data_IF_598348469800
#
_entry.id   IF_598348469800
#
_cell.length_a   1.000
_cell.length_b   1.000
_cell.length_c   1.000
_cell.angle_alpha   90.00
_cell.angle_beta   90.00
_cell.angle_gamma   90.00
#
_symmetry.space_group_name_H-M   'P 1'
#
loop_
_entity.id
_entity.type
_entity.pdbx_description
1 polymer ?
#
# COMPACT_ATOMS: atom_id res chain seq x y z
N UNK A 1 -15.87 -9.42 -59.33
CA UNK A 1 -15.16 -8.62 -59.59
C UNK A 1 -13.92 -8.27 -58.62
N UNK A 2 -12.44 -8.79 -58.85
CA UNK A 2 -11.24 -8.19 -58.19
C UNK A 2 -10.65 -6.97 -58.52
N UNK A 3 -10.52 -5.90 -56.92
CA UNK A 3 -9.81 -4.97 -56.85
C UNK A 3 -8.87 -5.47 -56.30
N UNK A 4 -7.91 -5.63 -56.86
CA UNK A 4 -6.37 -5.73 -56.47
C UNK A 4 -5.65 -4.28 -56.08
N UNK A 5 -4.31 -4.34 -55.07
CA UNK A 5 -3.65 -3.15 -54.94
C UNK A 5 -3.85 -1.61 -54.57
N UNK A 6 -3.37 -0.85 -53.91
CA UNK A 6 -1.83 -1.07 -53.60
C UNK A 6 -1.41 -0.67 -51.76
N UNK A 7 -0.50 -1.08 -51.29
CA UNK A 7 0.91 -1.09 -50.31
C UNK A 7 1.74 0.68 -50.97
N UNK A 8 1.65 1.66 -50.04
CA UNK A 8 2.39 3.08 -50.03
C UNK A 8 3.56 2.47 -48.67
N UNK A 9 4.62 2.18 -48.58
CA UNK A 9 5.32 2.20 -48.18
C UNK A 9 5.87 3.38 -48.13
N UNK A 10 6.56 4.43 -46.87
CA UNK A 10 6.89 5.35 -46.64
C UNK A 10 8.02 5.25 -46.00
N UNK A 11 9.14 4.92 -46.27
CA UNK A 11 10.31 4.96 -45.29
C UNK A 11 11.01 6.30 -45.22
N UNK A 12 11.27 6.85 -43.86
CA UNK A 12 11.70 8.04 -43.51
C UNK A 12 13.10 7.77 -42.42
N UNK A 13 14.05 7.66 -42.88
CA UNK A 13 15.26 7.40 -41.64
C UNK A 13 15.75 8.69 -40.93
N UNK A 14 16.25 8.05 -39.64
CA UNK A 14 17.27 8.18 -39.30
C UNK A 14 17.55 10.29 -38.78
N UNK A 15 17.91 9.97 -37.63
CA UNK A 15 19.24 10.64 -36.77
C UNK A 15 19.16 10.22 -35.07
N UNK A 16 20.10 9.29 -35.49
CA UNK A 16 20.58 8.67 -34.20
C UNK A 16 22.09 10.22 -34.02
N UNK A 17 21.57 10.83 -32.49
CA UNK A 17 22.86 11.61 -31.96
C UNK A 17 23.22 10.90 -30.88
N UNK A 18 24.02 10.81 -30.67
CA UNK A 18 24.57 9.99 -29.24
C UNK A 18 25.97 11.04 -28.91
N UNK A 19 25.53 11.81 -27.65
CA UNK A 19 26.81 12.72 -26.83
C UNK A 19 26.92 11.82 -25.83
N UNK A 20 28.61 11.37 -25.54
CA UNK A 20 29.00 10.85 -24.24
C UNK A 20 29.73 12.11 -23.78
N UNK A 21 30.58 10.97 -22.96
CA UNK A 21 31.06 11.77 -21.87
C UNK A 21 31.44 13.01 -20.87
N UNK A 22 31.19 12.72 -19.74
CA UNK A 22 31.80 13.07 -18.09
C UNK A 22 32.23 12.64 -17.07
N UNK A 23 33.30 11.93 -17.25
CA UNK A 23 33.64 11.42 -15.90
C UNK A 23 34.34 12.33 -14.93
N UNK A 24 34.57 13.14 -13.91
CA UNK A 24 34.78 13.72 -13.15
C UNK A 24 35.15 12.63 -11.83
N UNK A 25 36.57 12.58 -11.54
CA UNK A 25 36.69 11.59 -10.51
C UNK A 25 37.50 12.61 -9.67
N UNK A 26 36.90 12.70 -8.61
CA UNK A 26 37.98 13.48 -7.00
C UNK A 26 38.61 12.90 -6.02
N UNK A 27 39.79 12.03 -6.40
CA UNK A 27 40.08 11.13 -5.07
C UNK A 27 40.53 12.20 -4.15
N UNK A 28 40.00 11.82 -3.02
CA UNK A 28 40.56 12.84 -1.89
C UNK A 28 41.23 11.93 -0.82
N UNK A 29 42.42 12.00 -0.78
CA UNK A 29 43.60 11.28 0.08
C UNK A 29 43.13 11.06 1.40
N UNK A 30 43.62 10.24 1.86
CA UNK A 30 43.91 9.72 3.36
C UNK A 30 44.47 9.87 4.05
N UNK A 31 44.82 10.56 5.21
CA UNK A 31 45.76 10.94 6.20
C UNK A 31 45.29 9.74 6.89
N UNK A 32 46.48 9.42 7.11
CA UNK A 32 47.01 8.33 7.51
C UNK A 32 48.04 8.70 9.27
N UNK A 33 47.63 9.06 10.12
CA UNK A 33 48.80 9.72 10.91
C UNK A 33 48.48 8.62 12.17
N UNK A 34 49.30 7.69 12.04
CA UNK A 34 49.78 6.74 13.33
C UNK A 34 50.53 7.57 14.40
N UNK A 35 50.35 7.42 15.80
CA UNK A 35 51.48 7.00 16.95
C UNK A 35 50.94 6.27 17.90
N UNK A 36 51.25 5.21 18.32
CA UNK A 36 51.13 4.15 18.79
C UNK A 36 52.03 4.85 20.04
N UNK A 37 51.61 4.22 21.40
CA UNK A 37 52.43 4.09 22.46
C UNK A 37 52.00 3.77 23.98
N UNK A 38 52.46 2.78 24.31
CA UNK A 38 51.89 2.08 25.38
C UNK A 38 52.39 2.70 26.94
N UNK A 39 51.81 2.24 27.84
CA UNK A 39 51.77 2.70 29.30
C UNK A 39 51.02 1.27 30.53
N UNK A 40 51.68 0.36 30.40
CA UNK A 40 51.09 -0.80 31.36
C UNK A 40 51.60 -0.18 33.07
N UNK A 41 50.46 -0.08 33.76
CA UNK A 41 50.72 -0.33 35.64
C UNK A 41 49.26 -0.42 36.36
N UNK A 42 49.13 -1.62 36.85
CA UNK A 42 48.37 -2.17 38.03
C UNK A 42 49.27 -1.10 39.44
N UNK A 43 48.98 -1.66 40.50
CA UNK A 43 47.55 -2.32 41.20
C UNK A 43 46.89 -1.65 42.11
N UNK A 44 46.24 -2.48 42.85
CA UNK A 44 45.28 -2.73 44.05
C UNK A 44 44.40 -1.26 44.89
N UNK A 45 43.09 -2.40 45.09
CA UNK A 45 42.14 -2.14 46.49
C UNK A 45 41.79 -1.31 47.01
N UNK A 46 40.48 -0.80 47.06
CA UNK A 46 39.62 -0.71 48.46
C UNK A 46 37.91 -0.70 47.65
N UNK A 47 37.42 -1.77 48.52
CA UNK A 47 35.97 -1.55 48.77
C UNK A 47 35.56 -1.51 50.18
N UNK A 48 34.43 -0.89 50.54
CA UNK A 48 32.73 -0.89 49.85
C UNK A 48 32.42 0.48 50.55
N UNK A 49 30.75 0.64 49.96
CA UNK A 49 30.35 0.95 50.47
C UNK A 49 28.71 1.23 49.51
N UNK A 50 27.44 0.55 50.14
CA UNK A 50 26.13 0.39 49.46
C UNK A 50 25.81 1.42 49.64
N UNK A 51 25.03 2.01 48.70
CA UNK A 51 23.46 3.06 48.91
C UNK A 51 22.62 2.67 48.00
N UNK A 52 21.32 1.33 48.15
CA UNK A 52 20.33 1.34 47.51
C UNK A 52 19.26 2.56 47.28
N UNK A 53 18.96 2.95 46.19
CA UNK A 53 17.77 3.72 46.47
C UNK A 53 16.84 3.88 45.51
N UNK A 54 15.34 3.10 45.33
CA UNK A 54 14.56 2.27 44.26
C UNK A 54 14.53 3.37 43.11
N UNK A 55 15.06 2.69 41.85
CA UNK A 55 14.35 3.51 40.56
C UNK A 55 13.05 2.45 40.79
N UNK A 56 11.67 2.62 40.55
CA UNK A 56 10.68 1.95 39.74
C UNK A 56 10.94 1.67 38.75
N UNK A 57 10.74 0.10 38.48
CA UNK A 57 10.86 -0.39 37.40
C UNK A 57 9.61 0.10 36.58
N UNK A 58 9.88 0.49 35.18
CA UNK A 58 8.61 0.42 34.46
C UNK A 58 7.65 -0.26 34.60
N UNK A 59 6.35 0.04 34.70
CA UNK A 59 5.31 -1.20 34.95
C UNK A 59 5.30 -1.67 33.31
N UNK A 60 6.12 -2.97 32.94
CA UNK A 60 5.70 -3.40 31.63
C UNK A 60 4.08 -3.86 31.60
N UNK A 61 4.06 -2.68 31.02
CA UNK A 61 2.67 -3.61 30.42
C UNK A 61 2.49 -4.43 29.20
N UNK A 62 2.39 -5.71 30.09
CA UNK A 62 1.84 -7.20 29.66
C UNK A 62 0.90 -7.05 28.46
N UNK A 63 1.30 -7.16 27.21
CA UNK A 63 0.96 -7.07 25.95
C UNK A 63 -0.15 -8.51 26.19
N UNK A 64 -1.29 -9.14 26.19
CA UNK A 64 -1.78 -10.02 26.56
C UNK A 64 -1.59 -10.94 25.14
N UNK A 65 -1.18 -12.19 25.23
CA UNK A 65 -0.58 -12.83 24.12
C UNK A 65 -2.14 -13.13 23.08
N UNK A 66 -2.79 -12.62 22.02
CA UNK A 66 -3.81 -13.41 21.59
C UNK A 66 -3.89 -14.59 21.86
N UNK A 67 -5.64 -15.07 22.18
CA UNK A 67 -6.05 -16.27 21.97
C UNK A 67 -5.59 -17.08 20.66
N UNK A 68 -4.83 -17.74 19.79
CA UNK A 68 -4.88 -18.17 18.97
C UNK A 68 -6.52 -18.59 18.01
N UNK A 69 -7.30 -18.66 18.83
CA UNK A 69 -8.62 -19.50 18.55
C UNK A 69 -9.63 -18.41 18.02
N UNK A 70 -9.46 -17.26 18.36
CA UNK A 70 -9.80 -15.80 18.51
C UNK A 70 -9.77 -15.31 16.69
N UNK A 71 -10.55 -14.93 16.65
CA UNK A 71 -10.84 -13.80 14.91
C UNK A 71 -10.19 -12.52 15.21
N UNK A 72 -9.93 -12.44 16.62
CA UNK A 72 -9.80 -10.69 16.39
C UNK A 72 -8.24 -10.78 15.95
N UNK A 73 -8.22 -9.31 15.86
CA UNK A 73 -6.71 -9.06 15.06
C UNK A 73 -5.89 -8.05 15.90
N UNK A 74 -4.58 -8.39 15.56
CA UNK A 74 -3.30 -7.91 16.50
C UNK A 74 -3.86 -6.10 17.12
N UNK A 75 -3.87 -6.30 17.99
CA UNK A 75 -3.94 -4.68 18.35
C UNK A 75 -5.43 -4.59 18.21
N UNK A 76 -6.42 -5.30 17.96
CA UNK A 76 -7.64 -4.36 17.93
C UNK A 76 -8.12 -3.88 16.05
N UNK A 77 -9.73 -4.04 15.71
CA UNK A 77 -9.15 -3.33 14.09
C UNK A 77 -8.92 -2.37 14.00
N UNK A 78 -8.93 -1.35 14.79
CA UNK A 78 -8.59 -0.12 14.53
C UNK A 78 -6.76 0.39 14.42
N UNK A 79 -6.24 -0.45 14.88
CA UNK A 79 -5.04 -0.51 14.95
C UNK A 79 -4.11 -1.61 13.85
N UNK A 80 -4.92 -2.07 13.21
CA UNK A 80 -5.05 -3.11 12.05
C UNK A 80 -5.39 -2.25 10.57
N UNK A 81 -6.21 -1.41 10.93
CA UNK A 81 -6.72 -0.65 9.66
C UNK A 81 -5.98 0.86 9.61
N UNK A 82 -5.38 1.29 11.08
CA UNK A 82 -4.03 2.88 10.70
C UNK A 82 -3.20 2.05 10.29
N UNK A 83 -2.65 1.19 10.51
CA UNK A 83 -1.29 0.41 9.99
C UNK A 83 -1.36 -0.13 8.41
N UNK A 84 -2.60 -0.28 7.63
CA UNK A 84 -2.92 -0.65 6.53
C UNK A 84 -2.90 0.38 5.28
N UNK A 85 -3.49 1.57 6.43
CA UNK A 85 -3.27 3.25 5.84
C UNK A 85 -2.33 3.69 5.61
N UNK A 86 -1.50 3.32 6.46
CA UNK A 86 0.01 3.90 6.34
C UNK A 86 1.43 3.85 5.27
N UNK A 87 0.45 2.31 4.53
CA UNK A 87 1.01 1.33 3.74
C UNK A 87 0.48 1.98 2.36
N UNK A 88 -0.61 2.75 1.81
CA UNK A 88 -0.88 3.07 0.55
C UNK A 88 -1.05 5.00 0.41
N UNK A 89 -1.03 5.36 -0.96
CA UNK A 89 -1.04 6.64 -1.20
C UNK A 89 -2.55 7.22 -0.33
N UNK A 90 -2.25 8.64 -0.22
CA UNK A 90 -3.97 9.50 0.52
C UNK A 90 -4.39 9.29 -0.77
N UNK A 91 -5.89 9.57 -0.45
CA UNK A 91 -7.00 9.60 -1.48
C UNK A 91 -6.37 10.59 -2.67
N UNK A 92 -5.87 11.78 -2.43
CA UNK A 92 -5.64 12.77 -3.07
C UNK A 92 -4.29 13.63 -2.48
N UNK A 93 -3.68 14.62 -2.84
CA UNK A 93 -2.87 15.89 -2.24
C UNK A 93 -3.90 16.30 -1.39
N UNK A 94 -2.85 16.15 -0.17
CA UNK A 94 -3.48 16.98 1.20
C UNK A 94 -4.99 16.39 1.65
N UNK A 95 -5.35 15.41 1.15
CA UNK A 95 -6.26 14.45 1.67
C UNK A 95 -6.03 13.32 2.73
N UNK A 96 -7.27 12.66 3.03
CA UNK A 96 -7.11 11.48 4.22
C UNK A 96 -8.01 10.77 4.00
N UNK A 97 -7.95 9.53 4.29
CA UNK A 97 -8.93 8.48 4.06
C UNK A 97 -9.95 8.31 5.72
N UNK A 98 -10.98 7.84 5.23
CA UNK A 98 -11.59 7.98 6.29
C UNK A 98 -12.42 6.55 6.12
N UNK A 99 -12.45 5.66 7.24
CA UNK A 99 -12.60 4.59 7.58
C UNK A 99 -14.66 3.76 7.08
N UNK A 100 -14.88 3.43 6.01
CA UNK A 100 -16.58 2.69 5.47
C UNK A 100 -16.65 1.69 6.05
N UNK A 101 -16.94 0.98 5.67
CA UNK A 101 -17.80 -0.26 5.68
C UNK A 101 -16.57 -1.33 5.74
N UNK A 102 -16.31 -2.65 6.72
CA UNK A 102 -15.38 -2.94 7.23
C UNK A 102 -15.90 -4.47 7.49
N UNK A 103 -15.34 -5.25 7.25
CA UNK A 103 -15.63 -6.91 7.40
C UNK A 103 -14.11 -7.57 7.90
N UNK A 104 -13.32 -6.70 8.61
CA UNK A 104 -11.96 -7.00 8.77
C UNK A 104 -11.90 -7.95 10.35
N UNK A 105 -12.05 -9.36 9.47
CA UNK A 105 -11.98 -10.71 10.63
C UNK A 105 -10.27 -11.45 10.66
N UNK A 106 -10.16 -11.81 11.44
CA UNK A 106 -8.69 -12.66 11.75
C UNK A 106 -8.98 -13.89 11.62
N UNK A 107 -9.69 -14.40 10.94
CA UNK A 107 -10.33 -15.65 10.69
C UNK A 107 -10.98 -16.41 9.05
N UNK A 108 -11.17 -14.84 8.36
CA UNK A 108 -11.79 -14.86 6.90
C UNK A 108 -10.73 -15.31 6.03
N UNK A 109 -11.15 -15.80 5.18
CA UNK A 109 -9.91 -16.35 4.03
C UNK A 109 -9.55 -15.20 3.26
N UNK A 110 -11.18 -14.41 3.56
CA UNK A 110 -11.23 -13.20 2.63
C UNK A 110 -11.88 -11.98 3.34
N UNK A 111 -11.68 -11.25 4.10
CA UNK A 111 -11.92 -9.83 4.50
C UNK A 111 -11.64 -8.35 3.83
N UNK A 112 -12.32 -7.36 4.15
CA UNK A 112 -11.83 -5.69 3.40
C UNK A 112 -12.55 -4.68 4.18
N UNK A 113 -11.59 -3.28 3.75
CA UNK A 113 -12.13 -2.54 4.31
C UNK A 113 -12.11 -1.33 3.28
N UNK A 114 -13.42 -0.61 3.40
CA UNK A 114 -13.58 0.37 2.27
C UNK A 114 -13.09 1.44 2.85
N UNK A 115 -12.54 2.38 2.43
CA UNK A 115 -11.96 3.66 2.45
C UNK A 115 -12.32 5.09 1.70
N UNK A 116 -12.95 5.66 1.97
CA UNK A 116 -13.62 7.29 2.03
C UNK A 116 -12.88 7.92 2.00
N UNK A 117 -12.81 9.08 1.11
CA UNK A 117 -12.61 10.31 1.09
C UNK A 117 -12.60 10.83 2.23
N UNK A 118 -11.85 11.49 3.12
CA UNK A 118 -12.83 12.32 4.41
C UNK A 118 -13.30 13.56 3.87
N UNK A 119 -14.43 13.73 3.91
CA UNK A 119 -15.34 15.14 3.94
C UNK A 119 -15.63 14.78 2.31
N UNK A 120 -15.19 13.76 1.99
CA UNK A 120 -15.63 13.57 0.39
C UNK A 120 -17.39 13.61 -0.29
N UNK A 121 -17.26 13.28 -1.35
CA UNK A 121 -18.73 12.81 -2.34
C UNK A 121 -18.33 11.75 -3.11
N UNK A 122 -19.47 11.28 -3.75
CA UNK A 122 -19.25 10.21 -4.59
C UNK A 122 -18.09 10.03 -5.39
N UNK A 123 -18.24 11.03 -6.26
CA UNK A 123 -17.14 11.00 -7.17
C UNK A 123 -15.69 11.45 -6.63
N UNK A 124 -15.15 11.16 -5.15
CA UNK A 124 -14.62 11.47 -4.29
C UNK A 124 -13.27 10.16 -4.79
N UNK A 125 -11.85 10.10 -4.65
CA UNK A 125 -11.53 8.68 -4.62
C UNK A 125 -12.00 7.75 -3.40
N UNK A 126 -11.93 6.60 -3.79
CA UNK A 126 -12.36 5.63 -2.80
C UNK A 126 -11.01 4.66 -2.94
N UNK A 127 -11.17 3.81 -1.60
CA UNK A 127 -10.13 2.20 -1.84
C UNK A 127 -10.85 1.17 -0.99
N UNK A 128 -10.31 0.20 -1.62
CA UNK A 128 -10.53 -1.58 -1.10
C UNK A 128 -9.45 -1.96 -0.67
N UNK A 129 -9.54 -2.18 0.63
CA UNK A 129 -8.29 -2.94 1.42
C UNK A 129 -8.54 -4.13 1.29
N UNK A 130 -7.93 -4.67 1.02
CA UNK A 130 -8.10 -6.62 1.06
C UNK A 130 -7.69 -7.25 2.28
N UNK A 131 -7.99 -8.31 2.68
CA UNK A 131 -7.09 -8.84 4.10
C UNK A 131 -7.31 -10.00 4.08
N UNK A 132 -6.58 -11.08 4.29
CA UNK A 132 -6.29 -12.78 4.65
C UNK A 132 -6.13 -12.63 6.37
N UNK A 133 -6.91 -13.12 6.84
CA UNK A 133 -6.28 -13.57 8.43
C UNK A 133 -5.84 -12.36 8.87
N UNK A 134 -6.72 -11.21 8.75
CA UNK A 134 -6.58 -9.93 9.39
C UNK A 134 -5.20 -9.44 8.73
N UNK A 135 -4.67 -10.10 8.19
CA UNK A 135 -3.31 -9.27 7.88
C UNK A 135 -3.62 -9.17 5.91
N UNK A 136 -3.00 -7.35 5.84
CA UNK A 136 -3.43 -6.62 4.93
C UNK A 136 -2.83 -7.52 3.03
N UNK A 137 -3.37 -8.01 2.15
CA UNK A 137 -2.96 -8.50 1.22
C UNK A 137 -2.24 -7.51 -0.04
N UNK A 138 -3.37 -6.32 0.29
CA UNK A 138 -3.23 -5.09 -0.92
C UNK A 138 -4.51 -3.98 -0.90
N UNK A 139 -4.49 -3.31 -1.74
CA UNK A 139 -5.58 -2.61 -2.45
C UNK A 139 -6.34 -3.77 -3.31
N UNK A 140 -7.74 -3.27 -3.66
CA UNK A 140 -8.73 -4.02 -4.94
C UNK A 140 -7.80 -3.60 -6.02
N UNK A 141 -7.52 -2.21 -6.03
CA UNK A 141 -7.64 -1.69 -7.46
C UNK A 141 -5.94 -0.18 -7.26
N UNK A 142 -5.13 -0.81 -8.07
CA UNK A 142 -3.86 0.48 -7.85
C UNK A 142 -4.20 2.23 -7.88
N UNK A 143 -5.32 2.15 -8.29
CA UNK A 143 -5.81 3.78 -8.44
C UNK A 143 -6.63 3.95 -7.19
N UNK A 144 -6.59 4.92 -6.94
CA UNK A 144 -8.03 5.63 -6.23
C UNK A 144 -9.06 5.86 -6.75
N UNK A 145 -10.01 4.97 -6.86
CA UNK A 145 -11.25 5.26 -8.09
C UNK A 145 -12.13 5.64 -7.63
N UNK A 146 -12.90 6.95 -8.44
CA UNK A 146 -14.39 7.09 -7.29
C UNK A 146 -15.69 6.04 -7.93
N UNK A 147 -16.81 6.63 -7.24
CA UNK A 147 -18.37 5.88 -7.18
C UNK A 147 -18.04 4.18 -6.71
N UNK A 148 -17.29 3.51 -5.50
CA UNK A 148 -17.10 2.56 -5.37
C UNK A 148 -18.19 2.57 -4.86
N UNK A 149 -18.99 1.16 -4.59
CA UNK A 149 -20.04 0.48 -3.95
C UNK A 149 -19.93 -1.23 -3.69
N UNK A 150 -19.73 -1.49 -2.90
CA UNK A 150 -19.80 -3.12 -2.42
C UNK A 150 -21.33 -3.54 -2.53
N UNK A 151 -21.59 -4.90 -3.39
CA UNK A 151 -22.80 -5.50 -4.39
C UNK A 151 -22.82 -6.60 -3.48
N UNK A 152 -21.93 -7.53 -3.34
CA UNK A 152 -21.73 -8.76 -3.07
C UNK A 152 -20.59 -9.08 -1.78
N UNK A 153 -20.71 -10.12 -1.21
CA UNK A 153 -19.85 -10.12 -0.37
C UNK A 153 -19.74 -11.97 0.60
N UNK A 154 -19.01 -12.55 0.57
CA UNK A 154 -18.69 -13.57 1.33
C UNK A 154 -17.27 -13.98 1.50
N UNK A 155 -17.38 -15.53 2.67
CA UNK A 155 -15.86 -16.01 3.36
C UNK A 155 -14.70 -15.27 2.89
N UNK A 156 -14.85 -16.00 1.39
CA UNK A 156 -13.65 -16.00 0.44
C UNK A 156 -13.83 -14.46 -0.53
N UNK A 157 -14.80 -13.70 -1.08
CA UNK A 157 -14.74 -12.67 -1.93
C UNK A 157 -15.53 -11.65 -1.56
N UNK A 158 -15.07 -10.27 -2.27
CA UNK A 158 -16.30 -9.02 -2.55
C UNK A 158 -16.34 -8.88 -3.81
N UNK A 159 -17.48 -7.88 -3.76
CA UNK A 159 -17.79 -7.75 -5.37
C UNK A 159 -18.13 -6.50 -5.07
N UNK A 160 -17.73 -5.65 -6.34
CA UNK A 160 -17.75 -3.87 -6.15
C UNK A 160 -17.92 -3.46 -7.72
N UNK A 161 -19.15 -2.93 -7.36
CA UNK A 161 -19.34 -2.23 -8.54
C UNK A 161 -18.42 -0.41 -8.31
N UNK A 162 -18.01 -0.78 -9.37
CA UNK A 162 -17.28 0.40 -10.09
C UNK A 162 -18.11 1.83 -11.04
N UNK A 163 -18.66 2.83 -10.83
CA UNK A 163 -19.31 3.79 -11.63
C UNK A 163 -18.20 4.26 -12.47
N UNK A 164 -18.37 4.78 -13.24
CA UNK A 164 -17.65 5.85 -13.75
C UNK A 164 -18.33 6.99 -15.08
N UNK A 165 -17.74 7.75 -15.50
CA UNK A 165 -17.92 8.70 -16.52
C UNK A 165 -17.78 7.95 -17.72
N UNK A 166 -19.07 7.57 -18.74
CA UNK A 166 -18.82 7.26 -20.11
C UNK A 166 -19.63 8.62 -21.09
N UNK A 167 -18.24 9.20 -21.33
CA UNK A 167 -18.58 10.21 -22.63
C UNK A 167 -18.27 11.42 -21.60
N UNK A 168 -19.16 12.43 -22.31
CA UNK A 168 -19.91 13.64 -21.40
C UNK A 168 -21.25 13.69 -20.26
N UNK A 169 -20.75 12.98 -19.46
CA UNK A 169 -21.72 12.94 -18.39
C UNK A 169 -21.60 13.85 -17.66
N UNK A 170 -22.34 14.35 -16.10
CA UNK A 170 -22.18 14.91 -15.17
C UNK A 170 -21.67 14.04 -14.18
N UNK A 171 -20.82 14.70 -13.19
CA UNK A 171 -19.56 13.75 -11.93
C UNK A 171 -20.99 14.09 -10.96
N UNK A 172 -21.73 14.12 -11.17
CA UNK A 172 -23.04 13.40 -9.88
C UNK A 172 -23.94 12.49 -10.58
N UNK A 173 -23.73 11.82 -11.81
CA UNK A 173 -25.15 11.05 -12.49
C UNK A 173 -23.66 9.95 -13.67
N UNK A 174 -23.00 9.20 -13.41
CA UNK A 174 -22.23 8.46 -13.69
C UNK A 174 -23.59 7.28 -14.44
N UNK A 175 -23.00 7.24 -15.96
CA UNK A 175 -23.88 5.79 -16.09
C UNK A 175 -23.35 4.77 -16.40
N UNK A 176 -21.82 4.39 -16.45
CA UNK A 176 -21.07 3.42 -16.73
C UNK A 176 -20.84 3.07 -15.15
N UNK A 177 -20.91 1.36 -15.30
CA UNK A 177 -20.86 0.63 -14.22
C UNK A 177 -20.26 -1.03 -15.04
N UNK A 178 -19.41 -1.52 -14.17
CA UNK A 178 -19.00 -2.39 -14.08
C UNK A 178 -18.63 -3.19 -12.51
N UNK A 179 -19.32 -4.70 -12.21
CA UNK A 179 -18.45 -5.42 -11.17
C UNK A 179 -17.44 -6.16 -11.66
N UNK A 180 -16.53 -5.72 -10.25
CA UNK A 180 -15.14 -6.84 -10.37
C UNK A 180 -15.56 -7.61 -9.06
N UNK A 181 -15.40 -9.04 -9.41
CA UNK A 181 -15.00 -9.28 -7.84
C UNK A 181 -13.82 -9.47 -7.63
N UNK A 182 -13.21 -9.91 -6.18
CA UNK A 182 -12.23 -9.93 -5.56
C UNK A 182 -12.19 -11.41 -5.09
N UNK A 183 -11.07 -12.44 -5.43
CA UNK A 183 -11.59 -13.79 -4.77
C UNK A 183 -10.22 -13.85 -3.88
N UNK A 184 -10.21 -14.86 -2.99
CA UNK A 184 -9.21 -15.68 -2.28
C UNK A 184 -8.86 -16.72 -3.27
N UNK A 185 -7.81 -17.16 -3.74
CA UNK A 185 -7.41 -18.31 -4.37
C UNK A 185 -6.78 -19.54 -3.28
N UNK A 186 -6.70 -19.07 -2.24
CA UNK A 186 -5.99 -19.69 -1.29
C UNK A 186 -4.26 -19.87 -1.15
N UNK A 187 -3.98 -19.10 -2.42
CA UNK A 187 -2.39 -18.40 -2.65
C UNK A 187 -2.18 -17.00 -2.57
N UNK A 188 -3.50 -16.43 -2.68
CA UNK A 188 -3.65 -14.53 -3.36
C UNK A 188 -4.93 -14.28 -3.90
N UNK A 189 -5.28 -12.79 -3.81
CA UNK A 189 -5.97 -12.43 -4.42
C UNK A 189 -6.20 -12.44 -5.64
N UNK A 190 -7.30 -12.74 -6.24
CA UNK A 190 -7.49 -12.91 -7.99
C UNK A 190 -8.80 -11.43 -7.90
N UNK A 191 -8.24 -10.72 -9.28
CA UNK A 191 -9.30 -10.04 -9.42
C UNK A 191 -10.02 -10.95 -10.81
N UNK A 192 -11.45 -10.66 -10.60
CA UNK A 192 -12.64 -11.39 -11.80
C UNK A 192 -13.09 -10.12 -12.81
N UNK A 193 -13.19 -9.99 -13.95
CA UNK A 193 -13.44 -8.84 -14.79
C UNK A 193 -12.75 -7.96 -14.82
N UNK A 194 -13.01 -6.73 -15.68
CA UNK A 194 -11.86 -6.21 -16.26
C UNK A 194 -12.27 -4.62 -15.94
N UNK A 195 -12.02 -3.76 -15.39
CA UNK A 195 -12.06 -2.35 -15.70
C UNK A 195 -11.69 -1.89 -16.91
N UNK A 196 -12.87 -0.86 -17.26
CA UNK A 196 -12.39 -0.46 -18.61
C UNK A 196 -12.05 0.65 -18.69
N UNK A 197 -11.50 1.20 -19.77
CA UNK A 197 -10.51 2.92 -19.97
C UNK A 197 -11.05 3.97 -19.40
N UNK A 198 -12.58 4.03 -19.59
CA UNK A 198 -13.28 5.29 -18.86
C UNK A 198 -13.50 5.03 -17.45
N UNK A 199 -13.14 4.17 -17.00
CA UNK A 199 -12.93 4.03 -15.40
C UNK A 199 -11.52 4.14 -14.33
N UNK A 200 -10.57 3.85 -15.89
CA UNK A 200 -9.54 4.40 -15.21
C UNK A 200 -8.78 5.17 -16.12
N UNK A 201 -9.09 5.89 -16.99
CA UNK A 201 -8.04 6.79 -17.40
C UNK A 201 -6.95 6.03 -18.40
N UNK A 202 -7.25 4.69 -18.54
CA UNK A 202 -5.86 4.19 -19.04
C UNK A 202 -4.92 3.93 -18.27
N UNK A 203 -5.08 4.12 -16.90
CA UNK A 203 -3.65 4.28 -15.93
C UNK A 203 -4.15 3.59 -14.85
N UNK A 204 -4.36 2.35 -14.32
CA UNK A 204 -4.59 1.62 -13.42
C UNK A 204 -4.21 -0.10 -13.91
#
# INVERSE_FOLDING_TARGET
MRKVSQRVAGSSAAAITALALGLSACSITIDRSTRESEGTSTPAAAQPTTQQSGAGAPAQTTVASPDPDSCDVPGGESATISNAISRIAPPMAGGSWTVGQSTLDGCSDLSYVVLETAGGTASSPYQLLIFHDGVMQGTGTRCNLPYQSIVDSGEDYVTVNYRYIAGDEPNAAPQGSVNITYQWTGSGVEMIGTLPEAATGGQC
#
